data_IF_835114259871
#
_entry.id   IF_835114259871
#
_cell.length_a   1.000
_cell.length_b   1.000
_cell.length_c   1.000
_cell.angle_alpha   90.00
_cell.angle_beta   90.00
_cell.angle_gamma   90.00
#
_symmetry.space_group_name_H-M   'P 1'
#
loop_
_entity.id
_entity.type
_entity.pdbx_description
1 polymer ?
#
# COMPACT_ATOMS: atom_id res chain seq x y z
N UNK A 1 14.17 -11.31 25.24
CA UNK A 1 13.14 -12.23 25.27
C UNK A 1 13.15 -12.56 23.92
N UNK A 2 12.76 -13.90 23.02
CA UNK A 2 12.54 -13.57 21.62
C UNK A 2 11.40 -14.11 21.14
N UNK A 3 10.53 -13.49 20.83
CA UNK A 3 8.79 -13.83 20.38
C UNK A 3 8.73 -14.82 20.37
N UNK A 4 9.57 -15.88 19.24
CA UNK A 4 9.70 -17.19 19.14
C UNK A 4 8.90 -17.48 17.38
N UNK A 5 8.37 -16.27 17.02
CA UNK A 5 8.70 -16.47 15.70
C UNK A 5 9.60 -15.86 14.40
N UNK A 6 9.53 -16.85 13.42
CA UNK A 6 10.64 -16.28 12.29
C UNK A 6 10.45 -15.88 11.51
N UNK A 7 9.39 -15.34 11.42
CA UNK A 7 8.46 -14.21 10.38
C UNK A 7 8.08 -13.35 10.81
N UNK A 8 7.95 -11.85 10.74
CA UNK A 8 7.12 -10.78 10.84
C UNK A 8 6.55 -10.05 9.90
N UNK A 9 5.31 -10.24 9.25
CA UNK A 9 4.63 -9.25 8.54
C UNK A 9 4.53 -7.90 9.63
N UNK A 10 4.51 -6.62 8.99
CA UNK A 10 3.89 -5.05 9.70
C UNK A 10 4.29 -3.98 8.44
N UNK A 11 3.66 -3.02 9.72
CA UNK A 11 3.37 -1.61 8.36
C UNK A 11 5.06 -1.15 8.42
N UNK A 12 5.34 -0.10 7.30
CA UNK A 12 6.57 0.41 7.47
C UNK A 12 6.94 1.58 8.27
N UNK A 13 5.77 1.59 9.29
CA UNK A 13 5.70 2.56 10.21
C UNK A 13 4.79 2.28 11.33
N UNK A 14 4.97 3.18 12.86
CA UNK A 14 4.17 2.87 13.71
C UNK A 14 2.82 2.74 13.85
N UNK A 15 2.37 4.05 12.95
CA UNK A 15 0.91 3.80 13.01
C UNK A 15 0.86 4.59 11.38
N UNK A 16 1.31 3.92 10.22
CA UNK A 16 1.34 4.03 9.33
C UNK A 16 1.56 5.41 8.24
N UNK A 17 2.22 6.69 9.30
CA UNK A 17 2.68 8.05 9.27
C UNK A 17 3.95 8.07 8.52
N UNK A 18 4.50 8.85 7.68
CA UNK A 18 5.93 8.83 7.20
C UNK A 18 7.11 9.21 8.80
N UNK A 19 6.34 10.00 9.90
CA UNK A 19 6.90 10.62 11.28
C UNK A 19 7.57 9.68 11.96
N UNK A 20 6.50 8.73 12.28
CA UNK A 20 6.63 7.53 12.85
C UNK A 20 7.04 5.70 11.93
N UNK A 21 7.73 6.60 10.75
CA UNK A 21 8.49 5.26 10.42
C UNK A 21 9.37 4.31 11.04
N UNK A 22 9.80 3.31 10.70
CA UNK A 22 10.96 2.42 11.37
C UNK A 22 12.24 2.86 11.31
N UNK A 23 13.10 3.06 11.27
CA UNK A 23 14.44 3.23 11.55
C UNK A 23 15.12 1.62 10.64
N UNK A 24 16.38 2.29 9.98
CA UNK A 24 17.34 1.14 9.52
C UNK A 24 17.68 0.53 10.78
N UNK A 25 18.20 0.78 11.74
CA UNK A 25 18.65 0.38 12.96
C UNK A 25 17.60 -0.33 13.47
N UNK A 26 16.53 -0.37 13.54
CA UNK A 26 15.50 -1.06 14.15
C UNK A 26 14.79 -2.31 13.44
N UNK A 27 14.96 -1.98 12.27
CA UNK A 27 14.37 -3.52 11.36
C UNK A 27 15.67 -4.36 11.49
N UNK A 28 16.98 -3.41 11.26
CA UNK A 28 17.97 -4.32 11.80
C UNK A 28 18.54 -4.94 12.94
N UNK A 29 17.55 -4.45 13.71
CA UNK A 29 17.13 -5.20 14.83
C UNK A 29 16.87 -6.31 15.16
N UNK A 30 15.39 -6.28 14.25
CA UNK A 30 15.12 -7.34 13.91
C UNK A 30 15.20 -8.42 13.31
N UNK A 31 15.96 -8.20 12.39
CA UNK A 31 16.86 -9.29 11.36
C UNK A 31 18.20 -9.73 12.65
N UNK A 32 18.75 -9.19 13.23
CA UNK A 32 19.56 -9.25 14.42
C UNK A 32 19.28 -10.39 15.30
N UNK A 33 18.29 -10.51 15.66
CA UNK A 33 17.17 -11.06 16.33
C UNK A 33 16.48 -12.93 15.46
N UNK A 34 17.13 -12.96 14.13
CA UNK A 34 17.18 -14.06 13.52
C UNK A 34 15.12 -14.02 13.12
N UNK A 35 14.92 -12.96 12.87
CA UNK A 35 13.42 -12.85 12.08
C UNK A 35 13.39 -11.95 10.87
N UNK A 36 12.72 -12.48 9.87
CA UNK A 36 12.46 -12.23 8.70
C UNK A 36 11.28 -11.22 8.24
N UNK A 37 11.85 -9.68 8.66
CA UNK A 37 10.60 -8.48 8.60
C UNK A 37 10.19 -8.26 7.20
N UNK A 38 8.88 -8.35 7.24
CA UNK A 38 7.99 -8.18 5.39
C UNK A 38 7.07 -6.75 5.63
N UNK A 39 7.66 -5.75 4.98
CA UNK A 39 6.44 -5.10 4.98
C UNK A 39 5.12 -4.74 4.11
N UNK A 40 3.80 -4.37 4.39
CA UNK A 40 2.81 -4.67 4.33
C UNK A 40 3.00 -3.36 3.36
N UNK A 41 2.09 -3.52 2.37
CA UNK A 41 2.23 -2.22 1.03
C UNK A 41 0.90 -2.80 0.14
N UNK A 42 -0.57 -1.93 0.31
CA UNK A 42 -1.39 -1.65 -0.12
C UNK A 42 -1.28 -1.87 -1.91
N UNK A 43 -1.20 -2.15 -2.48
CA UNK A 43 -1.50 -2.02 -4.10
C UNK A 43 -2.79 -1.78 -4.80
N UNK A 44 -3.94 -1.85 -4.29
CA UNK A 44 -4.82 -2.40 -4.97
C UNK A 44 -5.68 -0.63 -4.02
N UNK A 45 -5.38 -0.07 -2.97
CA UNK A 45 -5.70 1.09 -2.58
C UNK A 45 -4.51 2.13 -2.11
N UNK A 46 -5.36 3.00 -2.04
CA UNK A 46 -4.71 4.36 -1.71
C UNK A 46 -5.14 4.70 -0.21
N UNK A 47 -4.44 4.83 0.60
CA UNK A 47 -4.09 5.20 2.18
C UNK A 47 -4.31 6.53 2.31
N UNK A 48 -4.95 7.22 2.86
CA UNK A 48 -4.47 8.76 3.10
C UNK A 48 -4.37 9.25 4.84
N UNK A 49 -3.31 8.34 4.78
CA UNK A 49 -2.57 8.69 6.66
C UNK A 49 -0.81 8.55 6.03
N UNK A 50 -1.14 7.88 4.91
CA UNK A 50 0.30 6.98 3.69
C UNK A 50 1.39 8.67 3.38
N UNK A 51 2.58 8.69 3.25
CA UNK A 51 3.43 10.07 3.09
C UNK A 51 2.97 10.41 1.48
N UNK A 52 2.47 9.89 0.80
CA UNK A 52 1.99 10.00 -0.51
C UNK A 52 1.03 10.78 -0.44
N UNK A 53 -0.08 10.66 0.09
CA UNK A 53 -1.04 11.36 -0.10
C UNK A 53 -1.46 12.71 0.43
N UNK A 54 -2.03 13.25 -0.94
CA UNK A 54 -1.98 14.58 -1.05
C UNK A 54 -3.34 15.23 -0.78
N UNK A 55 -3.31 16.13 0.85
CA UNK A 55 -4.89 16.43 0.58
C UNK A 55 -5.78 17.02 -0.31
N UNK A 56 -5.21 17.54 -1.16
CA UNK A 56 -6.05 17.93 -2.34
C UNK A 56 -6.86 16.98 -2.89
N UNK A 57 -6.62 15.71 -2.89
CA UNK A 57 -7.24 14.41 -3.42
C UNK A 57 -8.95 14.74 -3.31
N UNK A 58 -9.16 14.81 -2.20
CA UNK A 58 -10.41 15.32 -1.84
C UNK A 58 -11.39 15.94 -2.62
N UNK A 59 -10.41 16.81 -3.18
CA UNK A 59 -11.84 18.04 -3.69
C UNK A 59 -10.92 17.96 -5.59
N UNK A 60 -9.92 17.61 -5.87
CA UNK A 60 -9.71 17.14 -6.96
C UNK A 60 -9.00 15.92 -6.98
N UNK A 61 -8.91 15.02 -7.32
CA UNK A 61 -8.66 13.41 -7.58
C UNK A 61 -7.83 13.27 -8.22
N UNK A 62 -6.98 12.50 -8.52
CA UNK A 62 -6.51 11.99 -10.14
C UNK A 62 -7.31 10.60 -10.37
N UNK A 63 -6.80 11.00 -11.30
CA UNK A 63 -8.03 10.23 -12.75
C UNK A 63 -7.41 8.75 -12.28
N UNK A 64 -6.55 7.99 -11.11
CA UNK A 64 -6.34 6.84 -11.09
C UNK A 64 -7.07 6.81 -9.86
N UNK A 65 -7.85 7.80 -8.50
CA UNK A 65 -8.17 7.42 -7.58
C UNK A 65 -9.47 7.50 -7.68
N UNK A 66 -10.15 6.23 -7.45
CA UNK A 66 -11.37 5.96 -7.20
C UNK A 66 -12.14 6.32 -5.82
N UNK A 67 -13.24 5.35 -5.53
CA UNK A 67 -14.22 5.73 -4.54
C UNK A 67 -13.69 5.13 -3.05
N UNK A 68 -13.73 5.77 -1.49
CA UNK A 68 -13.51 5.99 -0.87
C UNK A 68 -14.07 4.18 -0.27
N UNK A 69 -13.41 3.11 0.26
CA UNK A 69 -13.66 1.78 0.68
C UNK A 69 -14.36 2.15 2.02
N UNK A 70 -16.21 1.72 2.35
CA UNK A 70 -16.66 2.00 3.40
C UNK A 70 -16.58 1.02 4.31
N UNK A 71 -15.57 -0.24 3.79
CA UNK A 71 -15.39 -1.21 4.80
C UNK A 71 -13.97 -0.87 5.80
N UNK A 72 -13.49 0.13 4.91
CA UNK A 72 -11.92 0.76 5.40
C UNK A 72 -11.84 2.24 5.12
N UNK A 73 -12.16 2.70 6.88
CA UNK A 73 -11.72 4.03 6.60
C UNK A 73 -11.01 4.36 6.33
N UNK A 74 -10.20 5.77 5.48
CA UNK A 74 -9.07 6.60 5.11
C UNK A 74 -8.49 5.49 3.72
N UNK A 75 -9.36 4.51 3.39
CA UNK A 75 -8.61 3.45 1.86
C UNK A 75 -9.55 4.12 0.84
N UNK A 76 -9.05 4.23 -0.16
CA UNK A 76 -9.61 4.65 -1.69
C UNK A 76 -9.72 3.65 -2.46
N UNK A 77 -10.17 3.14 -3.21
CA UNK A 77 -9.64 1.72 -4.50
C UNK A 77 -8.57 2.93 -5.65
N UNK A 78 -7.80 2.40 -6.37
CA UNK A 78 -7.25 2.97 -7.62
C UNK A 78 -7.00 1.97 -8.62
N UNK A 79 -6.77 3.12 -9.72
CA UNK A 79 -6.67 2.26 -10.92
C UNK A 79 -5.56 1.29 -11.06
N UNK A 80 -5.27 0.51 -10.36
CA UNK A 80 -3.57 0.07 -9.95
C UNK A 80 -2.67 0.19 -11.73
N UNK A 81 -3.41 0.06 -12.70
CA UNK A 81 -2.81 -0.30 -14.16
C UNK A 81 -2.26 1.34 -14.90
N UNK A 82 -3.08 2.02 -14.30
CA UNK A 82 -2.12 3.74 -14.03
C UNK A 82 -0.97 3.97 -14.10
N UNK A 83 -0.38 4.63 -14.28
CA UNK A 83 1.08 4.83 -14.32
C UNK A 83 1.31 5.77 -13.14
N UNK A 84 0.35 6.80 -13.24
CA UNK A 84 0.08 7.72 -11.66
C UNK A 84 0.61 7.01 -10.31
N UNK A 85 -0.64 6.11 -10.31
CA UNK A 85 -0.05 4.64 -9.22
C UNK A 85 0.99 3.98 -8.74
N UNK A 86 1.02 3.44 -9.96
CA UNK A 86 2.53 3.10 -10.01
C UNK A 86 3.83 3.58 -9.56
N UNK A 87 4.02 5.36 -9.81
CA UNK A 87 4.91 5.53 -9.53
C UNK A 87 5.06 5.89 -8.01
N UNK A 88 3.83 5.70 -7.30
CA UNK A 88 3.72 5.77 -5.62
C UNK A 88 3.61 4.42 -5.31
N UNK A 89 3.81 3.37 -5.86
CA UNK A 89 3.88 1.89 -5.10
C UNK A 89 5.35 1.83 -5.32
N UNK A 90 6.10 2.13 -6.46
CA UNK A 90 7.47 2.15 -6.45
C UNK A 90 7.99 2.69 -5.56
N UNK A 91 7.90 4.51 -5.68
CA UNK A 91 8.85 5.28 -4.37
C UNK A 91 8.16 4.89 -3.08
N UNK A 92 7.31 3.66 -2.68
CA UNK A 92 6.85 3.10 -1.44
C UNK A 92 7.79 2.04 -1.07
N UNK A 93 7.98 1.83 -2.22
CA UNK A 93 8.91 0.10 -2.22
C UNK A 93 10.71 0.81 -1.91
N UNK A 94 10.84 1.98 -2.40
CA UNK A 94 12.43 2.35 -1.95
C UNK A 94 12.27 2.72 -0.74
N UNK A 95 11.25 3.51 -0.33
CA UNK A 95 11.62 3.68 1.16
C UNK A 95 11.57 2.22 2.09
N UNK A 96 10.77 1.46 1.83
CA UNK A 96 10.93 -0.42 2.38
C UNK A 96 12.32 -0.83 2.28
N UNK A 97 12.60 -0.53 1.05
CA UNK A 97 14.11 -0.96 0.87
C UNK A 97 15.14 -0.07 1.76
N UNK A 98 15.15 1.16 1.76
CA UNK A 98 16.29 2.14 2.38
C UNK A 98 15.91 1.27 4.21
N UNK A 99 15.17 1.13 4.00
CA UNK A 99 14.71 0.47 6.26
C UNK A 99 15.47 -0.44 5.76
N UNK A 100 15.64 -1.35 5.09
CA UNK A 100 15.79 -2.99 5.23
C UNK A 100 15.25 -4.05 5.55
N UNK A 101 13.87 -3.59 5.39
CA UNK A 101 13.23 -5.32 5.32
C UNK A 101 13.34 -6.32 4.33
N UNK A 102 12.99 -7.29 4.30
CA UNK A 102 13.51 -8.37 3.33
C UNK A 102 12.29 -9.25 2.59
N UNK A 103 11.52 -8.39 2.35
CA UNK A 103 10.28 -8.88 1.58
C UNK A 103 8.80 -7.59 1.55
N UNK A 104 7.92 -7.75 0.75
CA UNK A 104 6.63 -7.33 1.10
C UNK A 104 5.74 -8.35 0.66
N UNK A 105 4.50 -8.03 1.45
CA UNK A 105 3.58 -8.57 1.51
C UNK A 105 2.40 -7.30 0.90
N UNK A 106 2.08 -7.74 -0.45
CA UNK A 106 1.09 -7.27 -1.24
C UNK A 106 -0.45 -7.38 -0.81
N UNK A 107 -0.97 -6.05 -0.53
CA UNK A 107 -2.17 -6.46 -0.64
C UNK A 107 -3.58 -5.90 -1.34
N UNK A 108 -4.84 -6.17 -1.14
CA UNK A 108 -5.85 -5.78 -2.39
C UNK A 108 -5.63 -6.15 -3.71
N UNK A 109 -5.13 -7.25 -3.36
CA UNK A 109 -5.11 -7.80 -4.90
C UNK A 109 -5.93 -8.52 -5.57
N UNK A 110 -7.17 -8.12 -5.02
CA UNK A 110 -8.45 -8.45 -5.36
C UNK A 110 -9.54 -6.98 -5.97
N UNK A 111 -8.54 -6.08 -5.66
CA UNK A 111 -9.27 -4.93 -6.71
C UNK A 111 -9.77 -4.91 -8.07
N UNK A 112 -8.81 -6.28 -8.62
CA UNK A 112 -10.19 -6.40 -9.99
C UNK A 112 -10.85 -6.59 -10.14
N UNK A 113 -11.53 -7.49 -9.13
CA UNK A 113 -12.62 -7.96 -8.45
C UNK A 113 -14.07 -6.43 -8.45
N UNK A 114 -13.91 -5.71 -7.89
CA UNK A 114 -13.74 -4.47 -7.83
C UNK A 114 -14.55 -3.75 -8.86
N UNK A 115 -12.86 -3.63 -9.70
CA UNK A 115 -12.90 -2.67 -11.11
C UNK A 115 -13.84 -3.24 -12.02
N UNK A 116 -14.32 -5.16 -12.23
CA UNK A 116 -14.86 -5.91 -12.56
C UNK A 116 -16.20 -5.93 -12.36
N UNK A 117 -16.83 -5.16 -11.48
CA UNK A 117 -18.33 -5.28 -10.95
C UNK A 117 -19.12 -4.14 -11.39
N UNK A 118 -20.19 -4.52 -12.20
CA UNK A 118 -20.46 -3.74 -13.08
C UNK A 118 -21.56 -2.29 -11.87
N UNK A 119 -21.75 -2.85 -10.59
CA UNK A 119 -22.96 -2.73 -9.88
C UNK A 119 -22.14 -1.72 -9.08
N UNK A 120 -20.58 -1.56 -8.88
CA UNK A 120 -19.95 -0.72 -8.19
C UNK A 120 -20.08 0.89 -8.62
N UNK A 121 -20.60 1.32 -9.87
CA UNK A 121 -20.61 2.62 -10.66
C UNK A 121 -19.04 3.29 -10.88
N UNK A 122 -18.36 2.39 -10.69
CA UNK A 122 -16.75 2.60 -11.35
C UNK A 122 -16.37 1.82 -11.93
N UNK A 123 -16.84 0.51 -12.44
CA UNK A 123 -16.53 -0.81 -13.20
C UNK A 123 -15.60 -0.68 -14.57
N UNK A 124 -14.72 -0.95 -15.15
CA UNK A 124 -13.93 -0.97 -16.37
C UNK A 124 -14.08 -2.36 -17.04
N UNK A 125 -14.62 -1.79 -18.42
CA UNK A 125 -14.88 -3.11 -19.42
C UNK A 125 -13.87 -2.52 -20.48
N UNK A 126 -12.78 -4.05 -20.56
CA UNK A 126 -11.88 -3.96 -21.45
C UNK A 126 -12.86 -3.50 -22.97
N UNK A 127 -12.46 -2.61 -23.61
CA UNK A 127 -12.97 -2.53 -25.09
C UNK A 127 -12.55 -3.39 -26.07
N UNK A 128 -13.32 -4.43 -26.69
CA UNK A 128 -13.17 -5.58 -26.84
C UNK A 128 -12.74 -5.52 -28.71
N UNK A 129 -11.88 -4.14 -28.76
CA UNK A 129 -11.22 -3.32 -30.28
C UNK A 129 -9.88 -3.90 -30.28
N UNK A 130 -9.46 -5.17 -30.33
CA UNK A 130 -8.18 -5.42 -31.03
C UNK A 130 -8.48 -5.61 -32.36
#
# INVERSE_FOLDING_TARGET
MRSGFDLVVMDYSRDGSDEARYTQKEIGDIVACGVIPICYLSIGEAEDYRFYWESSWKENPPSWLGRANPGWEGNYKVRYWEEGWQRIVFSYLDRVLEQGFAGVYLDVIDAFEYWADPQNGESIRPSEEL
#
